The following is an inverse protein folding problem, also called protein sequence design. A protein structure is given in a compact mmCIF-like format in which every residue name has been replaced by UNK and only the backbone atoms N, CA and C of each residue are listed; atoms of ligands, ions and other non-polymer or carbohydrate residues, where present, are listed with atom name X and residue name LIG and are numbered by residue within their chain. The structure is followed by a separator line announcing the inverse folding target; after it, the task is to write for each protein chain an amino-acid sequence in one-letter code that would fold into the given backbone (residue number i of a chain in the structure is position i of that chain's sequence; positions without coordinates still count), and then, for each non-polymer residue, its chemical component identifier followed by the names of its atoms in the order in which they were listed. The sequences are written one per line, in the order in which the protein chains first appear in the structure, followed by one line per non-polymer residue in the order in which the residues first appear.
data_IF_012788351109
#
_entry.id   IF_012788351109
#
_cell.length_a   1.000
_cell.length_b   1.000
_cell.length_c   1.000
_cell.angle_alpha   90.00
_cell.angle_beta   90.00
_cell.angle_gamma   90.00
#
_symmetry.space_group_name_H-M   'P 1'
#
loop_
_entity.id
_entity.type
_entity.pdbx_description
1 polymer ?
#
# COMPACT_ATOMS: atom_id res chain seq x y z
N UNK A 1 -17.19 5.09 2.78
CA UNK A 1 -17.00 3.73 4.06
C UNK A 1 -17.14 4.29 5.26
N UNK A 2 -16.17 4.87 5.58
CA UNK A 2 -16.26 5.53 7.25
C UNK A 2 -17.87 5.72 7.64
N UNK A 3 -18.61 6.54 7.73
CA UNK A 3 -20.07 6.89 7.71
C UNK A 3 -20.63 6.02 8.03
N UNK A 4 -20.96 5.08 7.20
CA UNK A 4 -21.74 3.55 7.17
C UNK A 4 -21.06 2.87 8.12
N UNK A 5 -19.71 2.87 8.54
CA UNK A 5 -19.92 1.60 9.57
C UNK A 5 -19.26 2.02 10.68
N UNK A 6 -18.92 3.68 10.87
CA UNK A 6 -19.16 4.07 12.03
C UNK A 6 -19.89 3.66 13.51
N UNK A 7 -21.35 3.53 12.87
CA UNK A 7 -22.29 3.05 13.54
C UNK A 7 -22.27 1.93 14.25
N UNK A 8 -21.59 1.16 13.91
CA UNK A 8 -21.66 -0.26 14.05
C UNK A 8 -20.04 -0.66 14.56
N UNK A 9 -18.94 0.18 14.25
CA UNK A 9 -17.60 0.30 15.14
C UNK A 9 -16.88 0.82 14.77
N UNK A 10 -15.63 1.10 16.11
CA UNK A 10 -14.81 2.21 16.01
C UNK A 10 -14.06 1.91 14.83
N UNK A 11 -13.85 2.92 14.10
CA UNK A 11 -13.15 3.06 12.94
C UNK A 11 -11.95 3.69 13.17
N UNK A 12 -10.56 2.90 12.87
CA UNK A 12 -9.27 3.64 12.85
C UNK A 12 -8.49 3.66 11.42
N UNK A 13 -8.14 4.87 10.66
CA UNK A 13 -7.70 4.46 9.55
C UNK A 13 -6.76 5.63 9.68
N UNK A 14 -5.23 5.06 9.91
CA UNK A 14 -4.28 6.14 10.27
C UNK A 14 -3.08 6.48 8.68
N UNK A 15 -3.27 7.79 8.93
CA UNK A 15 -2.19 8.20 7.90
C UNK A 15 -0.64 7.57 7.88
N UNK A 16 -0.01 6.81 6.94
CA UNK A 16 1.43 6.28 7.25
C UNK A 16 2.38 7.44 7.47
N UNK A 17 3.45 6.84 8.21
CA UNK A 17 4.18 8.15 8.37
C UNK A 17 5.17 8.33 6.94
N UNK A 18 4.88 9.69 7.05
CA UNK A 18 5.62 10.66 5.65
C UNK A 18 4.23 10.77 4.64
N UNK A 19 3.24 10.17 4.90
CA UNK A 19 1.55 10.45 4.17
C UNK A 19 0.65 11.20 5.29
N UNK A 20 -0.58 11.67 4.47
CA UNK A 20 -0.89 13.03 5.21
C UNK A 20 -0.68 13.75 6.08
N UNK A 21 -1.66 13.07 7.06
CA UNK A 21 -0.82 14.48 8.18
C UNK A 21 -0.28 13.61 9.34
N UNK A 22 0.12 12.64 9.28
CA UNK A 22 1.43 12.38 9.87
C UNK A 22 2.83 12.72 9.59
N UNK A 23 3.53 12.64 10.59
CA UNK A 23 4.87 13.31 10.85
C UNK A 23 6.01 12.67 9.39
N UNK A 24 6.89 13.58 9.07
CA UNK A 24 7.78 13.20 7.97
C UNK A 24 9.56 13.09 8.44
N UNK A 25 9.94 12.11 8.07
CA UNK A 25 11.55 11.86 8.50
C UNK A 25 12.05 12.90 8.66
N UNK A 26 12.98 13.38 9.38
CA UNK A 26 14.01 14.66 9.29
C UNK A 26 15.04 14.50 8.42
N UNK A 27 15.47 13.31 8.41
CA UNK A 27 16.89 12.89 7.51
C UNK A 27 16.16 11.60 6.32
N UNK A 28 15.97 12.14 5.35
CA UNK A 28 15.74 10.68 4.44
C UNK A 28 16.93 10.53 3.16
N UNK A 29 16.96 9.36 3.20
CA UNK A 29 17.71 9.18 1.85
C UNK A 29 16.97 7.54 0.81
N UNK A 30 17.80 7.26 0.05
CA UNK A 30 16.89 6.39 -0.73
C UNK A 30 16.19 5.02 0.44
N UNK A 31 17.14 4.91 1.11
CA UNK A 31 16.44 3.66 1.46
C UNK A 31 15.47 4.15 2.93
N UNK A 32 14.94 5.21 3.19
CA UNK A 32 13.45 5.76 4.11
C UNK A 32 12.73 5.21 3.30
N UNK A 33 11.50 5.46 4.27
CA UNK A 33 10.10 4.72 3.87
C UNK A 33 10.00 3.62 3.22
N UNK A 34 11.15 2.55 3.58
CA UNK A 34 10.43 1.35 2.99
C UNK A 34 9.77 0.28 4.29
N UNK A 35 9.21 -0.54 3.06
CA UNK A 35 8.40 -1.29 3.67
C UNK A 35 7.97 -2.06 5.33
N UNK A 36 9.63 -1.98 5.87
CA UNK A 36 9.72 -2.71 7.40
C UNK A 36 9.78 -1.19 8.03
N UNK A 37 9.75 -0.35 7.31
CA UNK A 37 10.17 1.16 8.19
C UNK A 37 8.75 1.59 8.71
N UNK A 38 7.97 1.51 7.08
CA UNK A 38 6.55 2.10 7.40
C UNK A 38 6.00 1.02 8.63
N UNK A 39 5.94 -0.30 8.78
CA UNK A 39 6.09 -1.46 9.47
C UNK A 39 5.78 -0.93 11.26
N UNK A 40 7.31 -0.96 11.16
CA UNK A 40 7.61 -0.43 12.58
C UNK A 40 7.23 0.93 12.84
N UNK A 41 6.53 1.74 12.16
CA UNK A 41 5.69 2.98 12.94
C UNK A 41 4.35 2.64 13.05
N UNK A 42 3.89 1.55 12.03
CA UNK A 42 2.27 1.74 12.41
C UNK A 42 2.24 0.73 13.14
N UNK A 43 2.79 -0.41 13.34
CA UNK A 43 3.11 -1.24 14.84
C UNK A 43 3.31 -0.39 15.81
N UNK A 44 4.02 0.39 16.12
CA UNK A 44 3.96 1.07 17.48
C UNK A 44 2.94 1.82 17.50
N UNK A 45 2.00 1.97 16.30
CA UNK A 45 0.49 3.03 16.85
C UNK A 45 -0.33 2.05 17.22
N UNK A 46 -0.37 1.03 16.44
CA UNK A 46 -1.29 0.01 17.05
C UNK A 46 -1.70 -0.22 18.35
N UNK A 47 -0.31 -0.70 18.37
CA UNK A 47 -0.12 -1.26 19.93
C UNK A 47 -0.60 -0.07 21.09
N UNK A 48 -0.13 1.03 21.02
CA UNK A 48 -0.87 1.92 21.87
C UNK A 48 -1.96 2.53 21.38
N UNK A 49 -3.01 1.84 20.41
CA UNK A 49 -4.59 2.44 20.60
C UNK A 49 -5.69 1.02 21.13
N UNK A 50 -4.94 0.26 22.35
CA UNK A 50 -5.73 -0.62 22.97
C UNK A 50 -6.65 -1.04 22.18
N UNK A 51 -6.24 -1.72 21.05
CA UNK A 51 -7.25 -2.70 20.40
C UNK A 51 -7.72 -3.84 20.70
N UNK A 52 -9.10 -4.37 20.42
CA UNK A 52 -9.71 -5.65 21.20
C UNK A 52 -9.11 -6.92 20.06
N UNK A 53 -9.53 -8.06 20.60
CA UNK A 53 -9.43 -8.88 19.36
C UNK A 53 -10.27 -9.76 18.39
N UNK A 54 -11.10 -8.91 17.94
CA UNK A 54 -11.83 -8.76 16.89
C UNK A 54 -11.40 -7.77 15.74
N UNK A 55 -10.47 -7.18 15.27
CA UNK A 55 -10.36 -6.30 14.77
C UNK A 55 -10.27 -7.11 13.34
N UNK A 56 -10.95 -6.43 12.70
CA UNK A 56 -11.49 -6.22 11.01
C UNK A 56 -10.68 -5.21 10.42
N UNK A 57 -9.89 -5.94 9.52
CA UNK A 57 -8.64 -5.16 8.48
C UNK A 57 -9.84 -4.61 7.47
N UNK A 58 -9.96 -3.65 6.48
CA UNK A 58 -9.85 -2.86 5.06
C UNK A 58 -8.94 -2.68 4.69
N UNK A 59 -8.56 -3.26 3.59
CA UNK A 59 -7.35 -2.99 3.16
C UNK A 59 -7.16 -2.99 2.12
N UNK A 60 -6.20 -2.19 0.97
CA UNK A 60 -6.40 -2.06 -0.06
C UNK A 60 -4.48 -1.47 -0.54
N UNK A 61 -4.31 -1.71 -1.62
CA UNK A 61 -2.91 -1.58 -2.53
C UNK A 61 -1.83 -2.19 -1.25
N UNK A 62 -0.84 -0.97 -0.95
CA UNK A 62 0.13 -1.13 0.16
C UNK A 62 -0.16 -1.14 1.56
N UNK A 63 -1.24 -0.87 1.50
CA UNK A 63 -2.03 -0.79 2.87
C UNK A 63 -2.96 -2.82 3.48
N UNK A 64 -3.00 -3.22 2.09
CA UNK A 64 -2.90 -4.62 1.70
C UNK A 64 -1.88 -5.15 2.76
N UNK A 65 -0.65 -4.52 1.73
CA UNK A 65 0.68 -5.23 2.23
C UNK A 65 0.80 -5.71 3.44
N UNK A 66 0.64 -4.25 4.04
CA UNK A 66 1.06 -3.80 5.73
C UNK A 66 0.17 -4.75 6.76
N UNK A 67 -1.26 -4.35 6.19
CA UNK A 67 -2.71 -5.53 7.15
C UNK A 67 -2.52 -6.89 6.63
N UNK A 68 -1.97 -7.68 5.89
CA UNK A 68 -1.75 -8.94 5.47
C UNK A 68 -0.43 -9.16 6.58
N UNK A 69 0.73 -8.56 6.47
CA UNK A 69 1.72 -8.87 7.40
C UNK A 69 1.13 -8.75 9.37
N UNK A 70 0.43 -7.71 9.20
CA UNK A 70 0.21 -7.38 10.58
C UNK A 70 -0.78 -8.83 10.97
N UNK A 71 -1.63 -8.66 10.00
CA UNK A 71 -2.64 -10.17 10.64
C UNK A 71 -2.32 -11.09 10.74
N UNK A 72 -1.24 -11.86 10.03
CA UNK A 72 -0.20 -12.97 9.75
C UNK A 72 0.28 -13.25 11.36
N UNK A 73 1.00 -12.18 12.10
CA UNK A 73 1.82 -11.76 13.31
C UNK A 73 1.02 -11.62 14.26
N UNK A 74 -0.26 -11.77 14.37
CA UNK A 74 -1.27 -11.10 14.95
C UNK A 74 -2.26 -11.91 14.77
N UNK A 75 -2.40 -12.98 14.75
CA UNK A 75 -3.50 -14.01 14.10
C UNK A 75 -4.87 -14.29 15.17
N UNK A 76 -4.85 -14.18 16.41
CA UNK A 76 -5.54 -14.41 17.30
C UNK A 76 -6.50 -12.80 17.71
N UNK A 77 -5.91 -12.02 17.31
CA UNK A 77 -6.69 -10.71 17.19
C UNK A 77 -7.86 -10.43 16.12
N UNK A 78 -7.08 -11.12 14.88
CA UNK A 78 -8.18 -10.35 13.43
C UNK A 78 -9.20 -11.37 13.52
N UNK A 79 -10.49 -10.54 13.39
CA UNK A 79 -11.35 -11.64 13.49
C UNK A 79 -12.40 -11.78 11.68
N UNK A 80 -11.48 -10.85 10.67
CA UNK A 80 -11.87 -11.00 9.41
C UNK A 80 -10.81 -10.22 8.63
N UNK A 81 -11.14 -9.93 7.36
CA UNK A 81 -10.38 -8.83 6.00
C UNK A 81 -11.58 -8.84 4.91
N UNK A 82 -11.04 -7.57 4.69
CA UNK A 82 -12.24 -6.92 3.72
C UNK A 82 -10.74 -6.56 3.02
N UNK A 83 -10.67 -7.43 1.41
CA UNK A 83 -9.58 -6.40 0.58
C UNK A 83 -9.86 -6.19 -0.66
N UNK A 84 -9.53 -5.54 -1.57
CA UNK A 84 -9.38 -4.80 -2.89
C UNK A 84 -7.97 -4.73 -3.27
N UNK A 85 -7.95 -4.89 -4.86
CA UNK A 85 -6.74 -4.61 -5.25
C UNK A 85 -5.02 -4.74 -4.89
N UNK A 86 -5.20 -5.69 -4.22
CA UNK A 86 -4.44 -6.16 -3.03
C UNK A 86 -2.85 -6.72 -3.56
N UNK A 87 -2.01 -6.25 -2.54
CA UNK A 87 -0.24 -7.16 -3.33
C UNK A 87 -0.86 -8.35 -2.02
N UNK A 88 -1.26 -9.56 -3.25
CA UNK A 88 -1.17 -11.07 -2.51
C UNK A 88 0.00 -11.94 -2.75
N UNK A 89 1.02 -11.80 -3.90
CA UNK A 89 2.09 -12.34 -3.94
C UNK A 89 2.61 -11.61 -4.75
N UNK A 90 4.29 -12.31 -5.02
CA UNK A 90 4.95 -11.65 -5.56
C UNK A 90 4.65 -11.82 -7.19
N UNK A 91 5.43 -10.59 -8.00
CA UNK A 91 4.85 -10.97 -9.31
C UNK A 91 6.12 -10.73 -10.34
N UNK A 92 6.43 -11.13 -11.23
CA UNK A 92 6.87 -11.23 -12.61
C UNK A 92 6.93 -9.50 -13.39
N UNK A 93 7.76 -8.86 -13.98
CA UNK A 93 7.46 -7.77 -15.15
C UNK A 93 6.58 -8.45 -15.84
N UNK A 94 6.40 -9.84 -16.47
CA UNK A 94 5.51 -10.29 -17.00
C UNK A 94 4.20 -10.37 -16.61
N UNK A 95 3.67 -10.64 -15.71
CA UNK A 95 2.55 -10.33 -14.44
C UNK A 95 2.24 -9.07 -14.45
N UNK A 96 2.83 -8.05 -14.34
CA UNK A 96 2.57 -6.50 -14.41
C UNK A 96 2.04 -5.87 -15.49
N UNK A 97 0.65 -5.22 -14.97
CA UNK A 97 -0.06 -4.33 -15.99
C UNK A 97 0.95 -3.72 -17.22
N UNK A 98 0.59 -3.99 -18.54
CA UNK A 98 1.78 -3.64 -19.61
C UNK A 98 1.33 -2.20 -19.76
N UNK A 99 0.18 -1.20 -19.54
CA UNK A 99 0.49 -0.03 -19.45
C UNK A 99 1.23 0.90 -18.58
N UNK A 100 1.43 0.00 -17.25
CA UNK A 100 2.06 0.51 -16.28
C UNK A 100 3.34 0.14 -16.06
N UNK A 101 4.09 -1.06 -16.71
CA UNK A 101 5.19 -1.38 -17.15
C UNK A 101 6.33 -0.29 -16.99
N UNK A 102 6.59 0.12 -18.06
CA UNK A 102 7.30 1.00 -18.35
C UNK A 102 7.69 2.30 -17.51
N UNK A 103 6.20 3.01 -17.02
CA UNK A 103 6.50 3.94 -15.60
C UNK A 103 7.23 3.49 -14.25
N UNK A 104 6.83 1.83 -14.06
CA UNK A 104 6.93 1.60 -12.92
C UNK A 104 8.97 1.23 -13.20
N UNK A 105 9.03 0.85 -13.99
CA UNK A 105 10.47 0.24 -14.49
C UNK A 105 11.39 2.04 -14.38
N UNK A 106 10.85 3.02 -14.98
CA UNK A 106 11.66 3.75 -14.65
C UNK A 106 11.83 4.75 -12.84
N UNK A 107 10.13 4.37 -12.12
CA UNK A 107 10.76 4.60 -10.76
C UNK A 107 11.78 3.80 -10.31
N UNK A 108 12.12 2.83 -10.75
CA UNK A 108 12.43 1.59 -9.89
C UNK A 108 14.28 2.19 -10.64
N UNK A 109 14.53 2.85 -11.62
CA UNK A 109 15.81 3.07 -11.52
C UNK A 109 16.54 4.53 -11.49
N UNK A 110 17.73 4.74 -11.94
CA UNK A 110 18.60 6.03 -11.51
C UNK A 110 17.56 7.43 -11.52
N UNK A 111 16.74 7.03 -12.67
CA UNK A 111 15.81 8.31 -13.09
C UNK A 111 15.07 8.62 -12.60
N UNK A 112 14.61 7.27 -11.67
CA UNK A 112 13.14 7.56 -10.69
C UNK A 112 13.28 8.63 -9.67
N UNK A 113 14.32 8.90 -9.07
CA UNK A 113 14.64 10.50 -8.62
C UNK A 113 14.05 11.53 -8.98
N UNK A 114 14.76 11.80 -9.96
CA UNK A 114 14.16 12.83 -10.86
C UNK A 114 12.63 12.73 -11.30
N UNK A 115 12.26 11.84 -11.54
CA UNK A 115 11.07 11.66 -11.76
C UNK A 115 9.71 12.07 -10.81
N UNK A 116 10.02 11.50 -9.85
CA UNK A 116 9.43 11.36 -8.57
C UNK A 116 9.40 12.74 -7.42
N UNK A 117 11.07 13.07 -7.46
CA UNK A 117 11.19 13.66 -6.09
C UNK A 117 10.95 15.41 -6.95
N UNK A 118 11.81 15.30 -8.06
CA UNK A 118 11.56 17.24 -8.67
C UNK A 118 10.15 16.99 -9.32
N UNK A 119 10.05 16.41 -10.20
CA UNK A 119 8.81 16.34 -11.16
C UNK A 119 7.48 15.81 -10.06
N UNK A 120 7.54 15.44 -9.09
CA UNK A 120 6.34 14.61 -8.18
C UNK A 120 5.07 14.14 -9.31
N UNK A 121 5.87 12.90 -10.07
CA UNK A 121 5.13 12.55 -11.04
C UNK A 121 4.57 11.18 -10.76
N UNK A 122 4.15 11.40 -9.54
CA UNK A 122 3.75 10.11 -9.05
C UNK A 122 2.13 10.44 -8.57
N UNK A 123 2.28 11.84 -8.00
CA UNK A 123 1.00 12.47 -7.75
C UNK A 123 0.57 13.01 -8.78
N UNK A 124 1.19 14.05 -9.73
CA UNK A 124 0.90 14.26 -10.98
C UNK A 124 0.20 13.98 -12.15
N UNK A 125 0.64 12.39 -12.35
CA UNK A 125 0.66 11.93 -13.18
C UNK A 125 -0.43 10.23 -12.87
N UNK A 126 0.89 9.58 -12.29
CA UNK A 126 0.30 7.72 -11.72
C UNK A 126 -0.97 8.08 -11.06
N UNK A 127 -1.54 9.16 -10.06
CA UNK A 127 -2.48 9.30 -9.63
C UNK A 127 -3.57 9.53 -9.83
N UNK A 128 -3.62 10.31 -11.10
CA UNK A 128 -5.06 11.25 -11.78
C UNK A 128 -5.46 10.10 -12.81
N UNK A 129 -4.34 9.41 -13.46
CA UNK A 129 -4.76 8.45 -14.44
C UNK A 129 -4.95 7.02 -13.86
N UNK A 130 -4.70 7.03 -12.70
CA UNK A 130 -5.55 5.80 -12.07
C UNK A 130 -6.97 5.85 -11.95
N UNK A 131 -7.74 6.93 -11.84
CA UNK A 131 -8.93 6.99 -11.42
C UNK A 131 -9.45 7.10 -12.64
N UNK A 132 -11.08 6.87 -13.12
CA UNK A 132 -11.52 6.45 -14.20
C UNK A 132 -12.34 8.25 -14.10
N UNK A 133 -12.84 9.08 -13.50
CA UNK A 133 -13.30 10.46 -13.01
C UNK A 133 -12.13 11.23 -13.28
N UNK A 134 -12.47 12.09 -13.98
CA UNK A 134 -11.11 13.51 -13.67
C UNK A 134 -11.68 13.94 -12.42
N UNK A 135 -10.42 14.37 -11.39
CA UNK A 135 -10.79 15.11 -10.06
C UNK A 135 -10.71 16.19 -10.16
N UNK A 136 -11.22 16.82 -9.17
CA UNK A 136 -11.32 18.73 -9.67
C UNK A 136 -9.83 19.16 -8.97
N UNK A 137 -9.90 20.13 -9.09
CA UNK A 137 -8.62 20.82 -8.99
C UNK A 137 -8.96 20.75 -7.08
N UNK A 138 -9.59 21.06 -5.99
CA UNK A 138 -9.81 20.75 -4.59
C UNK A 138 -9.30 19.48 -4.45
N UNK A 139 -9.59 18.35 -5.19
CA UNK A 139 -9.82 16.67 -4.83
C UNK A 139 -7.72 16.87 -5.16
N UNK A 140 -7.17 17.27 -6.22
CA UNK A 140 -6.00 17.01 -6.39
C UNK A 140 -5.08 17.83 -5.53
N UNK A 141 -5.54 18.99 -5.26
CA UNK A 141 -4.59 19.92 -3.80
C UNK A 141 -4.58 18.94 -2.79
N UNK A 142 -5.59 18.19 -2.06
CA UNK A 142 -5.56 17.64 -1.28
C UNK A 142 -4.28 16.05 -1.21
N UNK A 143 -4.61 16.14 -2.26
CA UNK A 143 -3.28 14.78 -2.78
C UNK A 143 -1.85 15.25 -3.04
N UNK A 144 -2.17 16.79 -3.05
CA UNK A 144 -0.86 17.22 -3.34
C UNK A 144 -0.10 17.66 -1.63
N UNK A 145 -0.90 18.24 -1.27
CA UNK A 145 -0.52 18.61 0.28
C UNK A 145 0.39 18.08 0.80
N UNK A 146 0.74 16.78 0.93
CA UNK A 146 1.91 16.28 1.94
C UNK A 146 2.66 16.23 1.49
N UNK A 147 3.20 16.75 0.08
CA UNK A 147 3.69 16.63 -1.12
C UNK A 147 4.64 17.79 -1.44
N UNK A 148 3.76 18.76 -1.00
CA UNK A 148 4.34 20.06 -2.01
C UNK A 148 5.94 20.12 -2.01
N UNK A 149 6.47 20.15 -0.86
CA UNK A 149 8.29 20.15 -1.11
C UNK A 149 8.79 18.60 -1.01
N UNK A 150 9.98 19.33 -2.01
CA UNK A 150 10.50 17.67 -2.84
C UNK A 150 11.15 17.44 -1.79
N UNK A 151 11.46 17.53 -0.54
CA UNK A 151 11.65 16.93 0.33
C UNK A 151 11.10 15.95 1.05
N UNK A 152 9.67 16.19 1.05
CA UNK A 152 8.64 14.96 1.47
C UNK A 152 8.34 14.18 0.35
N UNK A 153 8.53 14.23 -0.83
CA UNK A 153 7.88 13.58 -1.62
C UNK A 153 8.73 12.15 -1.65
N UNK A 154 9.65 11.63 -0.37
CA UNK A 154 10.63 10.67 -0.11
C UNK A 154 9.55 9.16 -0.08
N UNK A 155 8.46 8.91 0.11
CA UNK A 155 7.75 8.35 0.18
C UNK A 155 7.36 7.71 -0.66
N UNK A 156 6.63 8.95 -2.08
CA UNK A 156 6.37 8.57 -3.18
C UNK A 156 7.22 7.61 -4.12
N UNK A 157 8.91 7.94 -4.47
CA UNK A 157 9.77 6.74 -5.35
C UNK A 157 9.94 5.37 -4.35
N UNK A 158 10.17 5.75 -3.28
CA UNK A 158 10.11 3.90 -2.49
C UNK A 158 9.05 3.30 -2.73
N UNK A 159 8.01 4.00 -2.65
CA UNK A 159 6.78 2.47 -2.45
C UNK A 159 6.47 2.06 -3.31
N UNK A 160 7.04 2.23 -4.71
CA UNK A 160 7.56 1.55 -6.44
C UNK A 160 8.28 0.69 -6.01
N UNK A 161 9.45 1.14 -5.79
CA UNK A 161 10.78 0.24 -5.64
C UNK A 161 10.18 -1.07 -4.76
N UNK A 162 9.82 -0.80 -3.46
CA UNK A 162 9.08 -2.08 -2.58
C UNK A 162 8.21 -2.74 -2.99
N UNK A 163 8.02 -2.77 -4.23
CA UNK A 163 6.98 -3.82 -4.84
C UNK A 163 8.08 -5.06 -5.14
N UNK A 164 7.37 -6.27 -4.57
CA UNK A 164 8.02 -7.65 -4.93
C UNK A 164 8.09 -8.05 -6.41
N UNK A 165 8.48 -7.55 -7.55
CA UNK A 165 8.57 -7.48 -8.92
C UNK A 165 9.99 -8.53 -9.04
N UNK A 166 10.21 -9.67 -9.75
CA UNK A 166 11.55 -10.45 -9.72
C UNK A 166 12.07 -10.64 -8.64
N UNK A 167 11.69 -10.73 -7.52
CA UNK A 167 12.42 -11.70 -6.52
C UNK A 167 12.97 -10.36 -5.43
N UNK A 168 12.61 -9.05 -5.91
CA UNK A 168 12.88 -7.99 -5.29
C UNK A 168 12.38 -7.05 -4.70
N UNK A 169 12.24 -6.45 -4.20
CA UNK A 169 13.38 -6.42 -2.48
C UNK A 169 12.92 -7.76 -2.21
N UNK A 170 14.19 -8.56 -1.81
CA UNK A 170 13.89 -10.26 -1.12
C UNK A 170 13.86 -10.36 0.22
N UNK A 171 13.75 -8.87 0.72
CA UNK A 171 12.86 -8.55 2.34
C UNK A 171 11.68 -8.69 2.17
N UNK A 172 10.95 -7.77 1.56
CA UNK A 172 9.94 -8.24 1.02
C UNK A 172 8.88 -9.25 0.54
N UNK A 173 9.42 -9.76 -0.31
CA UNK A 173 9.14 -10.75 -1.22
C UNK A 173 8.93 -11.72 -0.37
N UNK A 174 10.03 -12.14 1.25
CA UNK A 174 9.96 -13.46 2.00
C UNK A 174 8.77 -12.73 2.68
N UNK A 175 8.28 -11.41 2.89
CA UNK A 175 7.06 -11.08 3.46
C UNK A 175 5.78 -11.47 3.33
N UNK A 176 5.77 -11.10 2.00
CA UNK A 176 4.57 -11.50 1.06
C UNK A 176 4.39 -13.28 0.93
N UNK A 177 5.37 -13.58 0.44
CA UNK A 177 5.35 -15.25 0.94
C UNK A 177 4.86 -16.24 1.79
N UNK A 178 5.12 -15.40 3.11
CA UNK A 178 4.58 -15.59 4.11
C UNK A 178 3.51 -15.26 4.84
N UNK A 179 2.57 -14.08 4.42
CA UNK A 179 1.42 -14.20 4.92
C UNK A 179 0.60 -14.68 3.74
N UNK A 180 0.87 -14.87 2.65
CA UNK A 180 0.14 -15.19 1.34
C UNK A 180 0.20 -17.20 1.82
N UNK A 181 1.41 -17.72 1.97
CA UNK A 181 1.19 -18.88 2.72
C UNK A 181 0.14 -19.41 3.59
N UNK A 182 0.30 -18.62 4.71
CA UNK A 182 -0.70 -18.43 5.98
C UNK A 182 -2.25 -18.00 5.32
N UNK A 183 -2.58 -17.48 4.84
CA UNK A 183 -3.72 -16.57 4.09
C UNK A 183 -4.80 -17.68 3.65
N UNK A 184 -3.38 -18.71 2.70
CA UNK A 184 -3.96 -19.53 2.05
C UNK A 184 -4.67 -21.15 2.33
N UNK A 185 -3.72 -20.96 3.52
CA UNK A 185 -4.43 -22.09 4.65
C UNK A 185 -5.54 -21.96 5.65
N UNK A 186 -5.56 -20.31 5.56
CA UNK A 186 -6.66 -19.82 7.05
C UNK A 186 -7.85 -19.81 6.69
N UNK A 187 -8.91 -20.38 7.39
CA UNK A 187 -10.20 -20.09 7.84
C UNK A 187 -10.53 -18.76 8.05
N UNK A 188 -10.07 -18.17 8.64
CA UNK A 188 -10.07 -16.61 8.54
C UNK A 188 -11.38 -16.44 7.54
N UNK A 189 -12.51 -15.57 8.11
CA UNK A 189 -13.36 -15.00 7.21
C UNK A 189 -12.76 -13.74 6.29
N UNK A 190 -12.69 -14.10 4.91
CA UNK A 190 -12.37 -13.01 3.82
C UNK A 190 -13.07 -12.18 2.92
N UNK A 191 -13.34 -11.42 2.88
CA UNK A 191 -14.35 -10.84 1.98
C UNK A 191 -13.34 -9.72 0.78
N UNK A 192 -13.25 -10.38 -0.73
CA UNK A 192 -12.86 -9.63 -1.82
C UNK A 192 -13.48 -9.24 -2.78
N UNK A 193 -13.13 -8.10 -2.31
CA UNK A 193 -13.62 -7.04 -3.56
C UNK A 193 -13.00 -7.05 -4.54
N UNK A 194 -14.10 -7.76 -5.62
CA UNK A 194 -13.73 -7.63 -6.96
C UNK A 194 -13.54 -5.89 -7.76
N UNK A 195 -12.59 -5.58 -8.34
CA UNK A 195 -12.70 -4.28 -9.08
C UNK A 195 -12.93 -4.85 -10.52
N UNK A 196 -13.19 -4.29 -11.23
CA UNK A 196 -13.31 -4.14 -12.64
C UNK A 196 -13.66 -2.83 -13.42
N UNK A 197 -12.74 -2.10 -14.12
CA UNK A 197 -11.42 -2.68 -14.49
C UNK A 197 -10.55 -2.70 -13.43
N UNK A 198 -9.89 -3.75 -12.81
CA UNK A 198 -8.85 -3.90 -12.06
C UNK A 198 -7.34 -3.55 -12.35
N UNK A 199 -6.32 -3.34 -11.53
CA UNK A 199 -5.08 -2.94 -12.20
C UNK A 199 -3.74 -3.69 -11.34
N UNK A 200 -4.34 -4.27 -10.05
CA UNK A 200 -3.20 -5.13 -9.08
C UNK A 200 -4.19 -6.85 -9.32
N UNK A 201 -5.30 -6.49 -8.68
CA UNK A 201 -5.92 -7.91 -8.81
C UNK A 201 -6.10 -8.32 -10.19
N UNK A 202 -5.27 -8.92 -10.94
CA UNK A 202 -5.87 -9.28 -12.83
C UNK A 202 -4.77 -10.43 -12.80
N UNK A 203 -5.60 -11.57 -14.45
CA UNK A 203 -5.02 -12.61 -14.43
C UNK A 203 -4.21 -13.31 -12.74
N UNK A 204 -3.25 -14.06 -12.76
CA UNK A 204 -2.85 -14.66 -11.64
C UNK A 204 -2.87 -14.37 -10.55
N UNK A 205 -2.57 -13.33 -10.19
CA UNK A 205 -2.93 -12.57 -8.98
C UNK A 205 -4.18 -12.82 -8.31
N UNK A 206 -5.34 -12.64 -9.61
CA UNK A 206 -7.07 -12.69 -9.27
C UNK A 206 -7.47 -14.30 -8.99
N UNK A 207 -6.22 -14.61 -10.07
CA UNK A 207 -7.19 -16.39 -9.66
C UNK A 207 -6.74 -16.84 -8.37
N UNK A 208 -5.24 -16.45 -7.80
CA UNK A 208 -5.04 -16.89 -6.40
C UNK A 208 -5.60 -16.35 -5.42
N UNK A 209 -6.56 -15.71 -5.42
CA UNK A 209 -7.37 -15.23 -4.13
C UNK A 209 -8.93 -15.68 -4.42
#
# INVERSE_FOLDING_TARGET
MIPAVAEHARCIVPDLIGQGDSDKLDDTGPESYRFVEHRFYLDGLLDQLELGDDVVLVIHDWGSALGFDWANRHRDRVAGIAFMEAIVMPVTWEQWPEAARGIFQGFRSEAGESMVIEKNLFVEAVLPGSILRTLSDEEMSEYRRPFTEPKHRRPTPTWPRQIPIEGEPADVVKIVDYYAEWLSGSELPKLFINADPGAILIGEQREFV
#
